data_IF_044672489255
#
_entry.id   IF_044672489255
#
_cell.length_a   1.000
_cell.length_b   1.000
_cell.length_c   1.000
_cell.angle_alpha   90.00
_cell.angle_beta   90.00
_cell.angle_gamma   90.00
#
_symmetry.space_group_name_H-M   'P 1'
#
loop_
_entity.id
_entity.type
_entity.pdbx_description
1 polymer ?
#
# COMPACT_ATOMS: atom_id res chain seq x y z
N UNK A 1 -6.04 -21.05 -7.39
CA UNK A 1 -5.76 -20.82 -6.14
C UNK A 1 -5.68 -22.07 -5.01
N UNK A 2 -4.02 -23.01 -5.37
CA UNK A 2 -3.94 -24.79 -5.10
C UNK A 2 -3.88 -23.99 -3.63
N UNK A 3 -4.90 -25.31 -3.09
CA UNK A 3 -4.73 -25.39 -1.28
C UNK A 3 -3.71 -25.83 -1.42
N UNK A 4 -2.93 -24.88 -0.36
CA UNK A 4 -1.53 -25.28 0.04
C UNK A 4 -1.95 -26.51 1.20
N UNK A 5 -1.47 -27.60 1.12
CA UNK A 5 -1.55 -28.63 2.09
C UNK A 5 -1.07 -27.87 3.43
N UNK A 6 -1.94 -27.49 4.27
CA UNK A 6 -1.52 -26.60 5.60
C UNK A 6 -0.96 -27.86 6.82
N UNK A 7 0.19 -28.61 5.90
CA UNK A 7 1.35 -29.12 7.18
C UNK A 7 1.43 -28.54 8.19
N UNK A 8 1.92 -29.70 9.36
CA UNK A 8 2.24 -29.29 11.05
C UNK A 8 3.11 -28.02 10.09
N UNK A 9 3.27 -26.95 11.09
CA UNK A 9 4.30 -25.62 11.21
C UNK A 9 4.77 -26.19 12.42
N UNK A 10 5.79 -26.32 13.19
CA UNK A 10 6.84 -26.16 14.70
C UNK A 10 7.58 -24.58 14.57
N UNK A 11 7.08 -24.25 15.13
CA UNK A 11 7.96 -22.88 15.64
C UNK A 11 8.80 -23.20 17.20
N UNK A 12 10.14 -23.09 16.87
CA UNK A 12 10.80 -24.16 18.05
C UNK A 12 11.80 -22.53 18.80
N UNK A 13 11.99 -22.91 20.31
CA UNK A 13 12.70 -21.95 20.98
C UNK A 13 11.96 -20.40 20.52
N UNK A 14 10.76 -20.37 21.06
CA UNK A 14 9.90 -18.86 20.63
C UNK A 14 9.73 -18.53 22.04
N UNK A 15 9.59 -16.88 22.20
CA UNK A 15 8.99 -16.83 24.07
C UNK A 15 7.22 -15.71 23.18
N UNK A 16 6.71 -16.29 23.94
CA UNK A 16 5.03 -16.28 23.51
C UNK A 16 4.70 -14.96 24.11
N UNK A 17 4.28 -14.33 23.72
CA UNK A 17 3.86 -12.52 24.30
C UNK A 17 2.67 -13.24 25.10
N UNK A 18 2.57 -12.39 26.44
CA UNK A 18 3.15 -11.67 27.01
C UNK A 18 4.25 -12.70 28.29
N UNK A 19 4.70 -13.95 28.26
CA UNK A 19 5.56 -14.33 28.91
C UNK A 19 6.67 -14.61 28.28
N UNK A 20 7.61 -14.69 29.63
CA UNK A 20 9.18 -14.83 29.39
C UNK A 20 9.77 -15.96 29.08
N UNK A 21 9.24 -16.92 29.33
CA UNK A 21 9.69 -18.44 29.09
C UNK A 21 9.79 -19.42 27.73
N UNK A 22 11.06 -19.94 27.45
CA UNK A 22 10.89 -20.06 25.88
C UNK A 22 10.05 -21.21 25.34
N UNK A 23 9.12 -21.65 24.46
CA UNK A 23 8.46 -22.63 24.54
C UNK A 23 8.71 -23.13 22.79
N UNK A 24 8.36 -24.50 22.71
CA UNK A 24 7.63 -24.93 21.42
C UNK A 24 6.26 -24.95 21.07
N UNK A 25 6.12 -23.96 19.74
CA UNK A 25 4.24 -23.81 19.37
C UNK A 25 3.83 -24.63 18.01
N UNK A 26 3.10 -25.37 18.30
CA UNK A 26 3.07 -26.15 16.85
C UNK A 26 1.56 -25.73 16.43
N UNK A 27 1.39 -25.32 15.32
CA UNK A 27 0.49 -25.31 14.51
C UNK A 27 0.25 -26.07 12.82
N UNK A 28 -1.19 -26.45 13.24
CA UNK A 28 -1.67 -27.06 12.44
C UNK A 28 -3.11 -26.83 11.86
N UNK A 29 -3.49 -26.79 10.47
CA UNK A 29 -4.66 -25.81 9.37
C UNK A 29 -4.50 -24.70 10.07
N UNK A 30 -3.80 -23.65 10.14
CA UNK A 30 -3.51 -22.71 10.93
C UNK A 30 -4.43 -21.86 11.88
N UNK A 31 -4.27 -23.41 13.00
CA UNK A 31 -4.45 -22.92 14.02
C UNK A 31 -3.19 -23.44 15.19
N UNK A 32 -2.80 -22.64 16.23
CA UNK A 32 -1.96 -23.04 17.02
C UNK A 32 -3.05 -24.03 18.12
N UNK A 33 -2.66 -25.15 17.92
CA UNK A 33 -2.70 -26.38 18.64
C UNK A 33 -2.17 -27.22 20.09
N UNK A 34 -0.68 -26.40 20.33
CA UNK A 34 -0.34 -26.76 21.39
C UNK A 34 0.90 -25.50 21.29
N UNK A 35 1.14 -25.18 23.08
CA UNK A 35 2.22 -24.30 23.23
C UNK A 35 3.07 -25.53 24.47
N UNK A 36 4.10 -25.80 24.27
CA UNK A 36 4.96 -26.65 24.94
C UNK A 36 5.96 -26.20 25.57
N UNK A 37 6.40 -27.13 26.35
CA UNK A 37 8.01 -26.76 27.01
C UNK A 37 9.35 -26.76 25.67
N UNK A 38 10.19 -26.15 25.67
CA UNK A 38 11.59 -25.93 25.10
C UNK A 38 11.68 -27.41 24.48
N UNK A 39 12.15 -27.45 23.52
CA UNK A 39 12.85 -29.06 23.31
C UNK A 39 12.16 -29.92 22.98
N UNK A 40 10.81 -30.19 23.08
CA UNK A 40 9.47 -31.14 23.34
C UNK A 40 10.06 -31.59 21.84
N UNK A 41 9.99 -33.33 21.59
CA UNK A 41 9.78 -33.80 20.79
C UNK A 41 8.33 -34.04 19.71
N UNK A 42 8.29 -33.38 18.54
CA UNK A 42 7.43 -32.98 18.04
C UNK A 42 7.23 -34.08 16.95
N UNK A 43 6.21 -34.78 16.70
CA UNK A 43 5.95 -35.40 15.40
C UNK A 43 4.98 -34.84 14.70
N UNK A 44 4.93 -35.93 12.94
CA UNK A 44 4.22 -35.60 12.14
C UNK A 44 4.24 -33.93 11.89
N UNK A 45 5.35 -33.30 11.47
CA UNK A 45 5.98 -31.96 11.75
C UNK A 45 6.12 -31.78 10.14
N UNK A 46 5.71 -31.11 9.13
CA UNK A 46 6.11 -30.80 8.03
C UNK A 46 6.99 -29.71 8.01
N UNK A 47 6.83 -28.69 8.56
CA UNK A 47 8.33 -27.72 8.63
C UNK A 47 8.65 -27.02 10.09
N UNK A 48 9.64 -26.78 10.23
CA UNK A 48 10.19 -26.30 11.78
C UNK A 48 11.26 -25.24 10.85
N UNK A 49 10.67 -24.03 12.06
CA UNK A 49 11.21 -22.54 11.73
C UNK A 49 11.49 -22.36 13.43
N UNK A 50 12.97 -22.53 13.39
CA UNK A 50 14.07 -22.14 14.75
C UNK A 50 13.78 -20.37 15.10
N UNK A 51 13.03 -20.01 16.41
CA UNK A 51 12.96 -19.03 16.96
C UNK A 51 14.29 -18.23 17.58
N UNK A 52 15.00 -19.47 18.04
CA UNK A 52 16.56 -18.93 18.71
C UNK A 52 16.14 -17.50 20.09
N UNK A 53 15.53 -18.26 20.70
CA UNK A 53 14.69 -16.88 21.27
C UNK A 53 13.57 -15.48 21.19
N UNK A 54 13.61 -15.65 19.70
CA UNK A 54 13.23 -14.60 19.23
C UNK A 54 11.27 -14.88 20.29
N UNK A 55 11.07 -13.77 20.20
CA UNK A 55 9.88 -13.10 20.63
C UNK A 55 8.40 -13.90 19.74
N UNK A 56 7.35 -14.11 19.83
CA UNK A 56 6.01 -14.74 19.47
C UNK A 56 4.88 -13.38 19.69
N UNK A 57 4.74 -12.61 18.75
CA UNK A 57 3.81 -12.19 19.02
C UNK A 57 2.42 -12.75 18.18
N UNK A 58 1.10 -12.27 19.00
CA UNK A 58 -0.26 -12.38 17.81
C UNK A 58 -0.10 -11.07 16.72
N UNK A 59 -0.79 -11.64 15.62
CA UNK A 59 -1.00 -11.40 14.41
C UNK A 59 -1.00 -9.57 14.74
N UNK A 60 -0.86 -8.56 13.99
CA UNK A 60 -1.30 -7.30 14.44
C UNK A 60 -2.55 -6.92 13.65
N UNK A 61 -3.83 -6.90 14.58
CA UNK A 61 -5.13 -6.58 14.35
C UNK A 61 -5.28 -4.81 13.61
N UNK A 62 -5.01 -4.27 12.93
CA UNK A 62 -6.02 -2.96 12.59
C UNK A 62 -7.48 -3.01 12.48
N UNK A 63 -8.03 -2.54 13.36
CA UNK A 63 -9.43 -2.48 13.53
C UNK A 63 -9.90 -0.68 12.60
N UNK A 64 -9.53 -0.27 12.04
CA UNK A 64 -9.65 0.87 11.06
C UNK A 64 -8.54 0.83 9.85
N UNK A 65 -8.74 0.54 9.23
CA UNK A 65 -8.40 0.92 7.75
C UNK A 65 -9.01 1.47 6.68
N UNK A 66 -8.62 2.22 5.67
CA UNK A 66 -9.38 2.27 4.59
C UNK A 66 -8.34 1.51 3.22
N UNK A 67 -8.74 0.46 3.41
CA UNK A 67 -7.88 -0.46 2.62
C UNK A 67 -7.85 0.11 1.35
N UNK A 68 -8.74 0.13 0.72
CA UNK A 68 -8.97 0.95 -1.02
C UNK A 68 -8.16 1.90 -1.13
N UNK A 69 -8.20 2.84 0.18
CA UNK A 69 -7.36 3.88 -0.22
C UNK A 69 -5.86 3.96 0.30
N UNK A 70 -5.92 2.75 1.05
CA UNK A 70 -4.61 2.26 1.18
C UNK A 70 -3.77 1.79 -0.37
N UNK A 71 -4.90 0.81 -1.09
CA UNK A 71 -4.44 0.19 -2.62
C UNK A 71 -4.80 1.49 -3.88
N UNK A 72 -5.24 2.35 -3.71
CA UNK A 72 -5.25 3.85 -4.24
C UNK A 72 -4.14 4.45 -3.93
N UNK A 73 -3.60 4.74 -3.10
CA UNK A 73 -2.30 5.27 -2.52
C UNK A 73 -0.70 4.53 -2.99
N UNK A 74 -0.76 3.27 -2.81
CA UNK A 74 0.41 2.35 -3.26
C UNK A 74 0.28 2.60 -5.05
N UNK A 75 -0.88 2.65 -5.75
CA UNK A 75 -1.28 2.69 -6.66
C UNK A 75 -0.75 4.23 -7.70
N UNK A 76 -1.12 5.29 -6.45
CA UNK A 76 -0.24 6.14 -7.29
C UNK A 76 1.33 7.14 -7.03
N UNK A 77 1.61 7.79 -8.36
CA UNK A 77 2.67 8.82 -8.33
C UNK A 77 2.72 9.05 -7.05
N UNK A 78 3.95 9.05 -6.31
CA UNK A 78 4.50 9.96 -4.93
C UNK A 78 5.58 11.62 -5.62
N UNK A 79 4.66 12.49 -5.80
CA UNK A 79 5.42 13.81 -5.88
C UNK A 79 5.52 14.66 -4.43
N UNK A 80 5.63 14.21 -3.72
CA UNK A 80 6.56 14.67 -2.31
C UNK A 80 7.82 14.57 -2.22
N UNK A 81 8.38 13.71 -3.10
CA UNK A 81 9.73 13.64 -3.37
C UNK A 81 10.60 14.39 -4.28
N UNK A 82 9.19 15.35 -5.18
CA UNK A 82 9.53 15.93 -5.88
C UNK A 82 10.64 17.49 -5.77
N UNK A 83 11.46 17.80 -6.65
CA UNK A 83 11.97 18.95 -6.28
C UNK A 83 11.87 20.15 -7.02
N UNK A 84 11.83 19.95 -7.99
CA UNK A 84 11.27 20.91 -9.24
C UNK A 84 10.25 20.66 -10.13
N UNK A 85 9.91 21.33 -10.91
CA UNK A 85 8.96 21.13 -12.47
C UNK A 85 9.46 19.80 -13.19
N UNK A 86 10.63 19.84 -13.31
CA UNK A 86 10.90 18.64 -14.68
C UNK A 86 10.82 17.60 -13.75
N UNK A 87 11.50 17.34 -12.14
CA UNK A 87 11.04 15.98 -11.38
C UNK A 87 9.44 15.75 -11.19
N UNK A 88 8.61 16.27 -11.32
CA UNK A 88 7.18 16.12 -11.31
C UNK A 88 6.91 15.73 -12.83
N UNK A 89 7.33 16.66 -13.80
CA UNK A 89 7.20 16.23 -15.46
C UNK A 89 7.91 14.54 -15.38
N UNK A 90 8.79 14.02 -15.08
CA UNK A 90 9.51 13.10 -15.09
C UNK A 90 8.58 11.88 -14.43
N UNK A 91 8.33 12.14 -13.28
CA UNK A 91 7.41 11.29 -12.28
C UNK A 91 6.20 10.85 -12.99
N UNK A 92 5.21 12.10 -13.53
CA UNK A 92 4.08 11.74 -14.17
C UNK A 92 4.14 10.72 -15.17
N UNK A 93 4.82 11.16 -16.36
CA UNK A 93 5.03 10.78 -17.40
C UNK A 93 5.68 9.38 -17.87
N UNK A 94 6.63 8.91 -16.12
CA UNK A 94 6.97 7.48 -16.28
C UNK A 94 5.79 6.44 -15.51
N UNK A 95 4.44 6.96 -15.72
CA UNK A 95 3.35 6.39 -14.49
C UNK A 95 3.26 5.47 -15.46
N UNK A 96 3.20 4.29 -15.16
CA UNK A 96 2.25 3.00 -15.68
C UNK A 96 0.95 3.45 -16.61
N UNK A 97 1.06 2.61 -17.64
CA UNK A 97 -0.43 2.71 -18.12
C UNK A 97 -1.13 2.01 -17.18
N UNK A 98 -2.15 2.26 -16.25
CA UNK A 98 -2.98 1.53 -15.35
C UNK A 98 -4.18 1.14 -16.85
N UNK A 99 -5.39 0.28 -16.42
CA UNK A 99 -6.32 -0.47 -17.10
C UNK A 99 -7.46 1.08 -17.61
N UNK A 100 -7.47 1.73 -16.58
CA UNK A 100 -8.29 3.18 -17.35
C UNK A 100 -7.44 4.14 -17.88
N UNK A 101 -6.15 4.14 -18.60
CA UNK A 101 -5.45 5.40 -18.73
C UNK A 101 -5.04 5.89 -17.96
N UNK A 102 -5.73 6.26 -16.65
CA UNK A 102 -5.45 7.80 -15.42
C UNK A 102 -4.11 7.74 -15.25
N UNK A 103 -3.42 8.84 -14.85
CA UNK A 103 -2.55 9.14 -13.83
C UNK A 103 -3.34 9.88 -12.84
N UNK A 104 -2.53 9.03 -11.70
CA UNK A 104 -3.29 9.64 -10.12
C UNK A 104 -2.19 9.79 -9.82
N UNK A 105 -1.60 10.88 -9.23
CA UNK A 105 -0.36 11.53 -8.70
C UNK A 105 -0.76 12.11 -7.05
N UNK A 106 -0.18 12.10 -5.86
CA UNK A 106 -0.06 12.43 -4.54
C UNK A 106 0.78 12.80 -3.60
N UNK A 107 0.69 14.27 -2.80
CA UNK A 107 1.22 15.14 -2.38
C UNK A 107 2.05 15.92 -2.80
N UNK A 108 1.47 16.28 -4.01
CA UNK A 108 2.21 17.99 -4.14
C UNK A 108 1.65 18.67 -3.54
N UNK A 109 2.68 19.69 -3.29
CA UNK A 109 3.01 21.10 -2.71
C UNK A 109 3.72 22.14 -3.62
N UNK A 110 3.40 23.58 -4.02
CA UNK A 110 3.71 24.36 -4.43
C UNK A 110 5.38 25.08 -4.36
N UNK A 111 5.49 24.42 -3.06
CA UNK A 111 6.86 24.55 -2.43
C UNK A 111 7.90 24.56 -3.44
N UNK A 112 7.32 23.60 -4.11
CA UNK A 112 8.37 22.50 -4.95
C UNK A 112 8.22 22.65 -6.74
N UNK A 113 6.88 23.21 -7.27
CA UNK A 113 7.02 23.22 -8.11
C UNK A 113 6.29 24.86 -8.55
N UNK A 114 6.15 25.71 -8.01
CA UNK A 114 5.47 26.64 -7.76
C UNK A 114 3.36 25.91 -7.64
N UNK A 115 2.33 26.88 -8.29
CA UNK A 115 0.87 26.68 -7.79
C UNK A 115 0.64 25.60 -9.37
N UNK A 116 0.10 24.95 -9.08
CA UNK A 116 -0.92 23.83 -9.80
C UNK A 116 -1.52 23.81 -10.21
N UNK A 117 -1.94 24.21 -12.16
CA UNK A 117 -3.46 24.58 -12.45
C UNK A 117 -3.63 23.64 -13.49
N UNK A 118 -4.43 23.98 -14.00
CA UNK A 118 -4.94 22.90 -15.16
C UNK A 118 -4.28 23.13 -16.46
N UNK A 119 -3.56 24.49 -16.81
CA UNK A 119 -2.95 24.68 -17.68
C UNK A 119 -1.25 24.19 -18.04
N UNK A 120 -0.64 24.11 -16.36
CA UNK A 120 0.49 23.65 -15.79
C UNK A 120 0.01 21.82 -15.91
N UNK A 121 -0.69 21.13 -15.69
CA UNK A 121 -0.90 20.08 -16.04
C UNK A 121 -1.24 19.46 -17.10
N UNK A 122 -1.62 20.29 -18.14
CA UNK A 122 -1.58 20.20 -19.46
C UNK A 122 -0.04 20.14 -20.01
N UNK A 123 0.11 21.14 -19.56
CA UNK A 123 1.99 21.39 -20.42
C UNK A 123 2.65 20.37 -19.45
N UNK A 124 2.95 19.73 -18.44
CA UNK A 124 3.22 18.50 -18.11
C UNK A 124 2.98 16.88 -18.67
N UNK A 125 1.64 17.21 -18.70
CA UNK A 125 1.27 15.47 -19.46
C UNK A 125 -0.28 16.22 -20.03
N UNK A 126 -0.16 16.20 -21.75
CA UNK A 126 -1.16 16.65 -22.50
C UNK A 126 -2.16 15.94 -22.71
N UNK A 127 -1.21 14.27 -23.03
CA UNK A 127 -1.95 12.55 -23.62
C UNK A 127 -2.91 11.86 -22.91
N UNK A 128 -3.02 12.52 -21.75
CA UNK A 128 -3.78 11.23 -20.34
C UNK A 128 -4.02 12.16 -19.52
N UNK A 129 -5.48 11.58 -19.09
CA UNK A 129 -6.24 12.12 -18.10
C UNK A 129 -5.59 12.01 -16.75
N UNK A 130 -5.22 13.00 -16.05
CA UNK A 130 -4.30 13.44 -14.66
C UNK A 130 -4.74 13.63 -13.76
N UNK A 131 -5.02 13.54 -12.46
CA UNK A 131 -5.53 14.09 -10.92
C UNK A 131 -4.30 13.70 -10.33
N UNK A 132 -3.98 14.90 -9.39
CA UNK A 132 -2.95 15.84 -8.52
C UNK A 132 -3.79 15.75 -7.27
N UNK A 133 -3.50 14.74 -6.46
CA UNK A 133 -3.62 15.42 -4.83
C UNK A 133 -2.43 16.35 -4.29
N UNK A 134 -2.96 17.56 -3.37
CA UNK A 134 -2.16 18.50 -2.91
C UNK A 134 -1.84 17.32 -1.83
N UNK A 135 -0.35 17.81 -0.93
CA UNK A 135 -0.16 17.21 0.23
C UNK A 135 -0.64 17.41 1.43
N UNK A 136 -1.86 18.78 1.43
CA UNK A 136 -2.61 18.58 2.77
C UNK A 136 -3.68 17.68 2.29
N UNK A 137 -4.10 16.76 1.28
CA UNK A 137 -4.99 16.00 1.53
C UNK A 137 -6.53 16.73 0.81
N UNK A 138 -6.64 17.35 1.48
CA UNK A 138 -7.56 18.65 0.77
C UNK A 138 -8.18 19.13 -0.64
N UNK A 139 -6.97 18.99 -1.30
CA UNK A 139 -7.26 20.01 -2.71
C UNK A 139 -6.84 18.74 -4.04
N UNK A 140 -7.52 18.50 -4.80
CA UNK A 140 -7.39 18.15 -6.26
C UNK A 140 -7.25 18.91 -7.47
N UNK A 141 -6.27 18.64 -8.29
CA UNK A 141 -5.76 19.59 -9.58
C UNK A 141 -6.32 18.15 -10.33
N UNK A 142 -6.67 18.62 -12.00
CA UNK A 142 -7.06 18.08 -12.90
C UNK A 142 -5.84 18.87 -14.16
N UNK A 143 -6.43 18.18 -15.08
CA UNK A 143 -5.68 18.47 -16.55
C UNK A 143 -7.06 18.21 -17.24
N UNK A 144 -6.83 19.02 -18.90
CA UNK A 144 -8.03 19.21 -19.32
C UNK A 144 -8.45 17.93 -19.69
N UNK A 145 -7.99 16.70 -20.00
CA UNK A 145 -8.09 15.48 -20.82
C UNK A 145 -9.27 14.64 -19.86
N UNK A 146 -8.37 15.12 -17.60
CA UNK A 146 -9.49 14.55 -17.38
C UNK A 146 -10.34 14.98 -17.05
N UNK A 147 -10.72 16.24 -17.09
CA UNK A 147 -12.22 17.37 -16.48
C UNK A 147 -12.90 17.08 -18.18
N UNK A 148 -12.82 16.47 -19.41
CA UNK A 148 -13.27 16.25 -20.16
C UNK A 148 -13.65 14.77 -19.90
N UNK A 149 -13.13 14.21 -19.50
CA UNK A 149 -13.40 12.16 -19.20
C UNK A 149 -14.56 12.48 -17.99
N UNK A 150 -14.33 13.43 -17.15
CA UNK A 150 -15.42 13.43 -16.03
C UNK A 150 -16.74 14.51 -16.43
N UNK A 151 -16.71 14.92 -17.84
CA UNK A 151 -17.85 15.28 -18.08
C UNK A 151 -18.49 16.90 -17.22
N UNK A 152 -16.96 17.47 -16.67
CA UNK A 152 -17.25 18.90 -16.21
C UNK A 152 -17.40 19.82 -16.72
N UNK A 153 -16.34 19.83 -18.48
CA UNK A 153 -15.96 20.83 -18.88
C UNK A 153 -17.53 21.04 -19.95
N UNK A 154 -18.80 20.45 -20.04
CA UNK A 154 -19.46 20.33 -20.75
C UNK A 154 -21.08 21.21 -20.11
N UNK A 155 -20.63 21.90 -18.85
CA UNK A 155 -21.30 22.66 -18.04
C UNK A 155 -21.24 24.09 -18.69
N UNK A 156 -21.62 24.33 -19.76
CA UNK A 156 -22.44 25.13 -20.93
C UNK A 156 -23.67 25.36 -19.73
N UNK A 157 -23.54 26.87 -19.04
CA UNK A 157 -24.94 27.17 -18.04
C UNK A 157 -26.40 26.58 -17.64
N UNK A 158 -26.06 25.89 -16.55
CA UNK A 158 -27.08 26.09 -15.58
C UNK A 158 -26.78 26.42 -14.02
N UNK A 159 -26.66 26.97 -13.49
CA UNK A 159 -27.78 28.71 -13.40
C UNK A 159 -27.56 29.65 -13.19
#
# INVERSE_FOLDING_TARGET
MSEASTGALLLRDVVCYPDTTPSDVVIREGRVTHVLPPGTRVRAVDRCIEGRGAALLPGLHDHHLHLFALAASRNSVALALARDVESVRRALRAAPGAETDWIRATGYHEVMAGPLDRGRLDALVATRPVRVQHASGKAWFFNSAALDRLGVLDQSAAA
#
